data_IF_533016982199
#
_entry.id   IF_533016982199
#
_cell.length_a   1.000
_cell.length_b   1.000
_cell.length_c   1.000
_cell.angle_alpha   90.00
_cell.angle_beta   90.00
_cell.angle_gamma   90.00
#
_symmetry.space_group_name_H-M   'P 1'
#
loop_
_entity.id
_entity.type
_entity.pdbx_description
1 polymer ?
#
# COMPACT_ATOMS: atom_id res chain seq x y z
N UNK A 1 -8.99 5.39 -17.72
CA UNK A 1 -10.02 6.46 -17.20
C UNK A 1 -8.98 5.83 -15.62
N UNK A 2 -8.12 6.83 -15.65
CA UNK A 2 -7.12 7.35 -14.35
C UNK A 2 -8.52 7.04 -13.29
N UNK A 3 -7.68 6.55 -12.01
CA UNK A 3 -8.52 6.52 -10.81
C UNK A 3 -8.20 7.80 -9.62
N UNK A 4 -7.85 8.61 -9.90
CA UNK A 4 -7.35 9.39 -9.38
C UNK A 4 -7.85 9.40 -7.40
N UNK A 5 -8.96 8.99 -6.93
CA UNK A 5 -9.13 8.29 -6.06
C UNK A 5 -7.86 7.26 -5.17
N UNK A 6 -7.93 6.12 -6.07
CA UNK A 6 -6.60 5.54 -5.70
C UNK A 6 -5.31 5.62 -5.80
N UNK A 7 -4.91 6.86 -6.34
CA UNK A 7 -3.74 7.32 -6.10
C UNK A 7 -3.63 8.14 -4.76
N UNK A 8 -4.25 9.25 -4.97
CA UNK A 8 -4.79 10.12 -3.52
C UNK A 8 -4.64 8.93 -2.38
N UNK A 9 -5.79 7.96 -2.07
CA UNK A 9 -5.69 6.98 -1.34
C UNK A 9 -4.16 6.17 -0.14
N UNK A 10 -3.46 6.22 -2.03
CA UNK A 10 -2.48 5.66 -1.69
C UNK A 10 -0.86 6.72 -1.15
N UNK A 11 -1.69 8.10 -1.46
CA UNK A 11 -0.40 9.14 -0.98
C UNK A 11 -0.69 9.38 0.66
N UNK A 12 -2.24 9.01 0.25
CA UNK A 12 -2.69 9.08 2.23
C UNK A 12 -1.89 8.12 3.21
N UNK A 13 -2.42 6.68 2.54
CA UNK A 13 -1.81 5.73 3.37
C UNK A 13 -0.10 6.25 3.48
N UNK A 14 0.80 6.54 2.59
CA UNK A 14 2.40 7.00 2.74
C UNK A 14 2.24 8.51 3.55
N UNK A 15 1.92 8.95 3.67
CA UNK A 15 1.60 10.32 4.71
C UNK A 15 1.60 9.54 6.30
N UNK A 16 0.33 8.88 6.38
CA UNK A 16 0.50 8.42 7.79
C UNK A 16 1.03 7.57 8.03
N UNK A 17 1.91 6.98 7.03
CA UNK A 17 3.36 5.82 7.61
C UNK A 17 4.58 7.34 8.03
N UNK A 18 4.86 8.34 6.96
CA UNK A 18 5.56 9.16 7.68
C UNK A 18 5.21 9.99 8.65
N UNK A 19 4.21 10.06 9.28
CA UNK A 19 3.97 10.68 10.26
C UNK A 19 4.09 10.07 11.54
N UNK A 20 4.47 8.81 10.96
CA UNK A 20 4.25 7.94 12.36
C UNK A 20 2.67 7.26 12.94
N UNK A 21 1.38 7.78 12.51
CA UNK A 21 0.67 7.22 12.63
C UNK A 21 -0.28 5.91 12.82
N UNK A 22 0.73 5.58 11.60
CA UNK A 22 1.01 3.61 11.22
C UNK A 22 2.11 3.43 10.99
N UNK A 23 2.24 1.95 11.39
CA UNK A 23 3.57 1.37 10.84
C UNK A 23 3.79 0.62 9.96
N UNK A 24 4.46 -0.23 10.09
CA UNK A 24 4.66 -1.26 8.20
C UNK A 24 3.80 -2.47 8.41
N UNK A 25 2.82 -3.01 9.69
CA UNK A 25 1.62 -3.83 9.37
C UNK A 25 0.61 -3.12 8.75
N UNK A 26 0.39 -1.79 9.14
CA UNK A 26 -0.30 -0.82 9.28
C UNK A 26 -0.87 -0.40 7.32
N UNK A 27 0.52 -0.04 6.90
CA UNK A 27 0.70 0.16 5.54
C UNK A 27 0.21 -1.03 4.70
N UNK A 28 0.78 -2.26 5.39
CA UNK A 28 0.56 -3.35 4.57
C UNK A 28 -0.73 -3.73 4.46
N UNK A 29 -1.83 -3.95 5.50
CA UNK A 29 -3.23 -3.66 5.47
C UNK A 29 -3.94 -3.08 4.54
N UNK A 30 -3.96 -1.57 4.55
CA UNK A 30 -4.42 -0.38 3.67
C UNK A 30 -3.69 -0.88 2.59
N UNK A 31 -2.54 -0.91 1.97
CA UNK A 31 -1.92 -1.45 0.42
C UNK A 31 -3.02 -2.09 -0.29
N UNK A 32 -3.20 -3.38 0.91
CA UNK A 32 -3.97 -4.55 0.52
C UNK A 32 -5.30 -4.82 0.16
N UNK A 33 -6.11 -3.56 0.97
CA UNK A 33 -7.43 -3.31 0.64
C UNK A 33 -7.34 -2.50 -0.26
N UNK A 34 -6.22 -1.38 -0.55
CA UNK A 34 -6.57 -0.92 -2.00
C UNK A 34 -6.41 -1.14 -3.33
N UNK A 35 -5.41 -2.25 -3.13
CA UNK A 35 -5.17 -2.67 -4.35
C UNK A 35 -5.78 -4.28 -4.78
N UNK A 36 -6.73 -4.13 -3.86
CA UNK A 36 -7.82 -5.41 -3.64
C UNK A 36 -8.16 -5.46 -5.50
N UNK A 37 -8.42 -6.96 -5.47
CA UNK A 37 -8.44 -7.72 -6.92
C UNK A 37 -7.36 -7.10 -8.38
N UNK A 38 -6.18 -5.94 -7.98
CA UNK A 38 -5.07 -5.74 -8.89
C UNK A 38 -3.39 -6.46 -8.45
N UNK A 39 -3.39 -7.77 -9.08
CA UNK A 39 -2.60 -8.36 -8.76
C UNK A 39 -1.54 -7.57 -9.12
N UNK A 40 -1.03 -7.12 -9.84
CA UNK A 40 0.41 -6.57 -10.52
C UNK A 40 0.79 -5.28 -9.83
N UNK A 41 -0.06 -4.57 -9.14
CA UNK A 41 0.03 -3.12 -7.85
C UNK A 41 0.79 -4.11 -6.80
N UNK A 42 0.09 -4.96 -6.42
CA UNK A 42 0.52 -5.97 -5.12
C UNK A 42 1.99 -6.19 -5.51
N UNK A 43 2.00 -6.90 -6.36
CA UNK A 43 3.67 -7.50 -7.05
C UNK A 43 4.16 -6.03 -7.34
N UNK A 44 4.14 -5.10 -7.34
CA UNK A 44 5.21 -4.17 -7.66
C UNK A 44 4.90 -3.44 -6.59
N UNK A 45 4.25 -3.32 -5.20
CA UNK A 45 4.21 -3.24 -4.13
C UNK A 45 5.78 -3.72 -3.51
N UNK A 46 5.34 -5.39 -3.54
CA UNK A 46 6.51 -5.91 -3.03
C UNK A 46 7.75 -6.14 -2.96
N UNK A 47 7.76 -5.05 -3.74
CA UNK A 47 9.70 -4.67 -4.42
C UNK A 47 10.17 -3.68 -3.38
N UNK A 48 8.99 -3.00 -2.82
CA UNK A 48 9.65 -2.05 -1.95
C UNK A 48 9.76 -2.72 -0.29
N UNK A 49 9.07 -3.99 -0.14
CA UNK A 49 9.08 -4.45 1.27
C UNK A 49 10.27 -5.30 1.60
N UNK A 50 10.62 -5.31 2.91
CA UNK A 50 12.01 -5.76 3.05
C UNK A 50 11.31 -7.53 3.29
N UNK A 51 12.02 -8.27 3.19
CA UNK A 51 11.89 -10.15 3.17
C UNK A 51 11.38 -9.96 4.48
N UNK A 52 10.14 -10.94 4.54
CA UNK A 52 9.04 -11.31 5.49
C UNK A 52 8.07 -10.13 5.58
N UNK A 53 7.85 -9.40 4.93
CA UNK A 53 6.72 -8.43 4.64
C UNK A 53 5.40 -8.34 3.57
N UNK A 54 5.81 -9.59 2.92
CA UNK A 54 5.13 -9.70 1.45
C UNK A 54 3.89 -9.71 1.80
N UNK A 55 2.85 -9.53 0.69
CA UNK A 55 1.88 -9.30 0.48
C UNK A 55 0.96 -10.62 -0.25
N UNK A 56 0.42 -11.53 -0.20
CA UNK A 56 -0.53 -12.49 -0.70
C UNK A 56 -1.88 -12.15 -1.24
#
# INVERSE_FOLDING_TARGET
>A
MDKPEVYNKFLDVMKDFKSQTIDTPGVIARVKILFQGHKDLILGFNTFLPSGFRIT
#
